data_IF_302790642463
#
_entry.id   IF_302790642463
#
_cell.length_a   1.000
_cell.length_b   1.000
_cell.length_c   1.000
_cell.angle_alpha   90.00
_cell.angle_beta   90.00
_cell.angle_gamma   90.00
#
_symmetry.space_group_name_H-M   'P 1'
#
loop_
_entity.id
_entity.type
_entity.pdbx_description
1 polymer ?
#
# COMPACT_ATOMS: atom_id res chain seq x y z
N UNK A 1 -15.77 -8.63 -43.13
CA UNK A 1 -14.79 -8.30 -42.58
C UNK A 1 -15.18 -6.91 -41.01
N UNK A 2 -16.29 -6.49 -41.27
CA UNK A 2 -17.35 -5.47 -41.07
C UNK A 2 -18.26 -5.88 -39.37
N UNK A 3 -17.72 -7.16 -39.05
CA UNK A 3 -18.23 -7.77 -38.09
C UNK A 3 -17.28 -8.09 -37.16
N UNK A 4 -16.07 -7.76 -37.16
CA UNK A 4 -14.86 -8.31 -36.67
C UNK A 4 -14.47 -7.06 -34.90
N UNK A 5 -14.35 -7.85 -34.11
CA UNK A 5 -13.99 -6.58 -33.16
C UNK A 5 -12.62 -6.50 -33.09
N UNK A 6 -12.03 -6.46 -34.00
CA UNK A 6 -10.23 -6.52 -34.27
C UNK A 6 -10.47 -5.46 -35.29
N UNK A 7 -9.57 -4.35 -35.39
CA UNK A 7 -9.27 -3.38 -36.35
C UNK A 7 -8.20 -3.73 -37.16
N UNK A 8 -9.23 -3.72 -38.73
CA UNK A 8 -8.50 -4.29 -40.10
C UNK A 8 -8.09 -3.27 -40.64
N UNK A 9 -6.97 -2.81 -41.22
CA UNK A 9 -6.72 -2.17 -41.79
C UNK A 9 -5.43 -2.17 -42.75
N UNK A 10 -5.00 -1.48 -44.45
CA UNK A 10 -4.63 -1.81 -45.23
C UNK A 10 -4.01 -0.73 -45.61
N UNK A 11 -2.78 -0.82 -45.42
CA UNK A 11 -1.52 0.67 -46.02
C UNK A 11 -0.81 0.29 -46.87
N UNK A 12 -1.19 1.04 -48.02
CA UNK A 12 -0.10 0.93 -49.10
C UNK A 12 1.17 1.39 -49.20
N UNK A 13 1.89 1.17 -50.46
CA UNK A 13 3.12 1.11 -50.35
C UNK A 13 3.57 3.02 -50.12
N UNK A 14 2.66 3.75 -50.49
CA UNK A 14 2.64 5.27 -50.34
C UNK A 14 2.11 6.00 -48.92
N UNK A 15 2.11 4.57 -48.13
CA UNK A 15 1.73 4.56 -46.77
C UNK A 15 0.45 5.48 -46.99
N UNK A 16 -0.73 5.39 -47.47
CA UNK A 16 -2.20 5.60 -47.47
C UNK A 16 -2.99 4.86 -47.05
N UNK A 17 -3.48 5.17 -46.01
CA UNK A 17 -5.01 3.82 -45.77
C UNK A 17 -5.76 3.82 -47.05
N UNK A 18 -5.83 1.84 -46.92
CA UNK A 18 -6.50 1.83 -48.71
C UNK A 18 -7.88 1.47 -48.15
N UNK A 19 -7.40 1.13 -46.96
CA UNK A 19 -8.99 -0.32 -46.17
C UNK A 19 -8.33 0.12 -44.80
N UNK A 20 -10.52 0.35 -44.12
CA UNK A 20 -10.00 0.25 -42.68
C UNK A 20 -11.45 -0.02 -42.27
N UNK A 21 -11.66 -1.19 -41.00
CA UNK A 21 -13.16 -1.39 -40.90
C UNK A 21 -13.26 -0.88 -39.79
N UNK A 22 -14.71 -0.51 -39.17
CA UNK A 22 -15.36 0.28 -38.23
C UNK A 22 -14.78 -0.19 -37.15
N UNK A 23 -13.70 -1.20 -36.56
CA UNK A 23 -13.00 -0.95 -35.45
C UNK A 23 -12.10 -0.55 -35.38
N UNK A 24 -11.45 -0.13 -36.30
CA UNK A 24 -10.00 1.13 -36.82
C UNK A 24 -10.74 1.79 -36.28
N UNK A 25 -12.06 2.49 -36.60
CA UNK A 25 -12.49 3.94 -36.86
C UNK A 25 -12.74 3.91 -35.01
N UNK A 26 -13.00 3.15 -34.47
CA UNK A 26 -13.78 3.20 -32.79
C UNK A 26 -12.32 3.44 -32.07
N UNK A 27 -11.13 2.70 -32.58
CA UNK A 27 -10.12 2.37 -31.89
C UNK A 27 -8.77 3.32 -31.76
N UNK A 28 -9.11 3.90 -33.01
CA UNK A 28 -7.87 5.20 -33.23
C UNK A 28 -8.90 6.72 -33.15
N UNK A 29 -10.05 6.28 -32.79
CA UNK A 29 -11.05 7.71 -31.92
C UNK A 29 -10.91 8.92 -33.45
N UNK A 30 -10.61 8.58 -34.53
CA UNK A 30 -10.70 9.51 -35.82
C UNK A 30 -11.89 9.08 -37.08
N UNK A 31 -12.94 9.92 -37.25
CA UNK A 31 -13.65 10.13 -38.48
C UNK A 31 -12.79 9.18 -39.52
N UNK A 32 -13.66 7.93 -40.42
CA UNK A 32 -13.33 7.56 -41.84
C UNK A 32 -12.77 8.41 -42.74
N UNK A 33 -13.05 9.82 -42.60
CA UNK A 33 -12.46 10.89 -43.21
C UNK A 33 -10.94 10.98 -42.96
N UNK A 34 -11.15 11.28 -41.91
CA UNK A 34 -9.61 11.84 -41.46
C UNK A 34 -8.70 10.56 -41.91
N UNK A 35 -9.00 9.25 -41.93
CA UNK A 35 -8.37 8.11 -42.12
C UNK A 35 -7.87 7.39 -43.79
N UNK A 36 -9.07 7.32 -44.15
CA UNK A 36 -8.75 6.78 -45.42
C UNK A 36 -8.42 7.64 -46.25
N UNK A 37 -7.28 7.51 -47.59
CA UNK A 37 -6.91 8.02 -48.52
C UNK A 37 -5.87 9.19 -48.29
N UNK A 38 -5.76 9.27 -46.43
CA UNK A 38 -4.62 10.12 -46.25
C UNK A 38 -3.40 9.46 -45.81
N UNK A 39 -2.31 9.56 -45.40
CA UNK A 39 -0.67 8.85 -45.13
C UNK A 39 -0.53 8.84 -43.63
N UNK A 40 -0.20 7.96 -43.05
CA UNK A 40 -0.36 7.60 -41.74
C UNK A 40 0.68 8.68 -40.91
N UNK A 41 1.66 9.16 -41.51
CA UNK A 41 2.66 10.79 -41.18
C UNK A 41 1.51 11.54 -41.02
N UNK A 42 0.45 12.10 -41.86
CA UNK A 42 0.22 13.19 -41.42
C UNK A 42 -1.31 12.76 -40.60
N UNK A 43 -1.67 11.88 -40.64
CA UNK A 43 -2.78 11.25 -39.72
C UNK A 43 -2.01 11.18 -37.75
N UNK A 44 -0.78 10.80 -37.47
CA UNK A 44 0.26 11.03 -37.29
C UNK A 44 1.80 11.36 -37.31
N UNK A 45 1.14 12.56 -36.32
CA UNK A 45 2.91 13.03 -36.63
C UNK A 45 3.94 12.50 -35.63
N UNK A 46 5.27 12.56 -36.36
CA UNK A 46 6.37 11.61 -35.39
C UNK A 46 5.79 10.24 -35.07
N UNK A 47 5.40 9.48 -36.09
CA UNK A 47 5.22 7.93 -36.01
C UNK A 47 6.40 7.60 -36.56
N UNK A 48 6.72 7.98 -37.66
CA UNK A 48 8.41 7.51 -37.90
C UNK A 48 9.52 7.30 -37.29
N UNK A 49 9.51 8.10 -35.79
CA UNK A 49 10.12 7.83 -34.49
C UNK A 49 9.96 6.53 -34.10
N UNK A 50 8.64 6.28 -33.83
CA UNK A 50 8.61 4.58 -32.83
C UNK A 50 9.00 3.40 -33.57
N UNK A 51 8.87 2.42 -33.31
CA UNK A 51 8.89 1.38 -33.22
C UNK A 51 8.22 0.63 -33.88
N UNK A 52 6.96 0.81 -33.84
CA UNK A 52 5.62 0.57 -34.89
C UNK A 52 6.10 0.93 -36.07
N UNK A 53 6.47 2.05 -36.65
CA UNK A 53 6.99 2.47 -37.74
C UNK A 53 8.02 1.72 -38.51
N UNK A 54 9.37 1.38 -37.73
CA UNK A 54 10.44 0.65 -37.93
C UNK A 54 9.58 -0.58 -38.65
N UNK A 55 9.02 -1.33 -37.62
CA UNK A 55 8.54 -2.45 -38.36
C UNK A 55 7.36 -2.63 -39.17
N UNK A 56 6.80 -1.79 -39.63
CA UNK A 56 5.64 -1.43 -40.67
C UNK A 56 6.65 -1.31 -41.51
N UNK A 57 8.19 -0.77 -41.78
CA UNK A 57 8.68 -0.31 -43.15
C UNK A 57 9.58 -1.25 -43.35
N UNK A 58 10.25 -2.36 -42.33
CA UNK A 58 10.75 -3.69 -42.57
C UNK A 58 9.50 -4.29 -42.88
N UNK A 59 8.20 -4.41 -42.64
CA UNK A 59 7.45 -5.19 -43.20
C UNK A 59 7.42 -5.39 -45.19
N UNK A 60 7.00 -3.86 -45.23
CA UNK A 60 7.06 -3.28 -46.48
C UNK A 60 7.87 -3.34 -47.69
N UNK A 61 9.08 -3.28 -46.79
CA UNK A 61 10.68 -3.48 -47.67
C UNK A 61 10.67 -4.91 -47.76
N UNK A 62 10.69 -5.60 -46.87
CA UNK A 62 11.14 -6.89 -46.81
C UNK A 62 10.31 -7.99 -46.06
N UNK A 63 9.13 -7.75 -46.85
CA UNK A 63 8.11 -8.83 -46.88
C UNK A 63 7.77 -9.68 -45.80
N UNK A 64 8.48 -9.25 -44.71
CA UNK A 64 8.38 -10.41 -43.20
C UNK A 64 7.17 -9.65 -42.31
N UNK A 65 6.79 -10.74 -41.72
CA UNK A 65 5.88 -10.50 -40.46
C UNK A 65 6.35 -10.01 -38.94
N UNK A 66 5.29 -9.18 -38.71
CA UNK A 66 5.38 -8.87 -37.25
C UNK A 66 4.73 -8.98 -36.40
N UNK A 67 4.77 -8.92 -34.66
CA UNK A 67 3.44 -8.96 -33.81
C UNK A 67 4.23 -8.03 -32.85
N UNK A 68 3.63 -7.53 -32.72
CA UNK A 68 3.82 -6.78 -31.42
C UNK A 68 2.97 -6.57 -30.31
N UNK A 69 3.03 -6.12 -28.92
CA UNK A 69 2.31 -4.85 -28.38
C UNK A 69 2.74 -3.59 -28.06
N UNK A 70 1.60 -2.51 -28.62
CA UNK A 70 2.10 -1.13 -28.65
C UNK A 70 1.17 -0.31 -27.81
N UNK A 71 1.94 0.13 -27.03
CA UNK A 71 1.35 1.51 -26.27
C UNK A 71 0.78 2.53 -27.04
N UNK A 72 -0.83 2.88 -26.81
CA UNK A 72 -0.78 4.36 -27.59
C UNK A 72 -1.56 5.06 -26.71
N UNK A 73 -0.81 6.79 -26.74
CA UNK A 73 -1.35 7.59 -25.91
C UNK A 73 -2.58 8.73 -26.81
N UNK A 74 -3.60 8.59 -26.85
CA UNK A 74 -4.80 9.69 -27.43
C UNK A 74 -4.30 10.80 -26.74
N UNK A 75 -5.03 11.56 -27.45
CA UNK A 75 -4.84 13.10 -27.75
C UNK A 75 -5.64 13.33 -26.38
N UNK A 76 -6.02 12.73 -25.44
CA UNK A 76 -6.66 13.45 -24.51
C UNK A 76 -6.33 12.71 -23.18
N UNK A 77 -4.65 12.17 -23.58
CA UNK A 77 -4.04 11.39 -22.59
C UNK A 77 -4.38 10.23 -22.30
N UNK A 78 -5.17 9.46 -22.22
CA UNK A 78 -5.85 8.27 -21.96
C UNK A 78 -5.08 7.15 -23.04
N UNK A 79 -4.74 6.32 -22.52
CA UNK A 79 -3.85 4.81 -22.64
C UNK A 79 -4.81 4.02 -23.13
N UNK A 80 -4.30 3.46 -24.52
CA UNK A 80 -4.50 2.40 -24.97
C UNK A 80 -3.84 1.48 -25.47
N UNK A 81 -3.94 -0.31 -25.19
CA UNK A 81 -2.97 -0.92 -25.78
C UNK A 81 -3.24 -1.99 -26.57
N UNK A 82 -2.67 -1.96 -27.79
CA UNK A 82 -2.82 -2.85 -28.94
C UNK A 82 -2.20 -3.54 -28.92
N UNK A 83 -2.37 -5.37 -29.14
CA UNK A 83 -1.75 -5.99 -30.12
C UNK A 83 -1.53 -5.93 -31.71
N UNK A 84 -0.79 -5.62 -32.09
CA UNK A 84 -0.42 -5.41 -33.46
C UNK A 84 0.17 -6.96 -34.36
N UNK A 85 -0.43 -7.20 -34.92
CA UNK A 85 0.13 -8.15 -35.77
C UNK A 85 -0.13 -7.35 -37.54
N UNK A 86 1.08 -7.36 -37.89
CA UNK A 86 1.91 -6.58 -39.37
C UNK A 86 2.11 -7.62 -40.41
N UNK A 87 1.02 -7.88 -41.53
CA UNK A 87 1.63 -9.16 -42.61
C UNK A 87 1.61 -8.33 -43.91
N UNK A 88 2.54 -8.34 -44.77
CA UNK A 88 2.60 -8.12 -46.24
C UNK A 88 1.09 -8.69 -46.95
N UNK A 89 1.22 -7.78 -47.59
CA UNK A 89 0.03 -7.87 -48.46
C UNK A 89 0.48 -7.22 -50.10
N UNK A 90 -0.21 -8.00 -51.45
CA UNK A 90 0.33 -7.72 -52.62
C UNK A 90 0.18 -5.84 -53.00
N UNK A 91 -0.82 -5.30 -52.05
CA UNK A 91 -1.48 -3.87 -52.32
C UNK A 91 -0.29 -3.37 -51.20
N UNK A 92 0.17 -3.68 -50.27
CA UNK A 92 1.17 -3.16 -49.18
C UNK A 92 1.24 -3.86 -48.23
N UNK A 93 0.33 -3.32 -46.89
CA UNK A 93 0.96 -3.95 -45.88
C UNK A 93 -0.81 -3.96 -45.08
N UNK A 94 -0.84 -5.15 -44.46
CA UNK A 94 -1.94 -5.45 -43.85
C UNK A 94 -1.83 -5.21 -42.24
N UNK A 95 -2.81 -4.49 -41.02
CA UNK A 95 -2.55 -4.67 -39.75
C UNK A 95 -3.71 -5.20 -39.36
N UNK A 96 -4.21 -6.04 -38.35
CA UNK A 96 -4.82 -6.41 -37.26
C UNK A 96 -4.04 -6.02 -36.49
N UNK A 97 -5.17 -5.06 -35.45
CA UNK A 97 -5.13 -4.65 -33.89
C UNK A 97 -6.28 -5.02 -33.13
N UNK A 98 -5.89 -5.95 -32.23
CA UNK A 98 -6.75 -6.33 -31.17
C UNK A 98 -6.38 -5.17 -29.66
N UNK A 99 -7.95 -4.42 -29.60
CA UNK A 99 -7.26 -3.81 -28.05
C UNK A 99 -7.40 -5.03 -26.98
N UNK A 100 -6.19 -4.79 -26.53
CA UNK A 100 -5.95 -5.43 -25.33
C UNK A 100 -5.67 -4.80 -23.57
N UNK A 101 -5.90 -3.16 -23.57
CA UNK A 101 -6.25 -3.04 -22.89
C UNK A 101 -7.09 -3.07 -21.49
N UNK A 102 -7.85 -3.53 -21.11
CA UNK A 102 -8.65 -4.62 -20.45
C UNK A 102 -7.63 -5.56 -19.28
N UNK A 103 -7.52 -6.29 -20.36
CA UNK A 103 -6.34 -7.37 -19.97
C UNK A 103 -4.74 -6.84 -19.72
N UNK A 104 -4.45 -5.90 -20.02
CA UNK A 104 -3.07 -5.19 -19.55
C UNK A 104 -3.22 -4.83 -18.20
N UNK A 105 -4.51 -3.95 -17.79
CA UNK A 105 -4.95 -3.31 -16.70
C UNK A 105 -5.46 -3.96 -15.85
N UNK A 106 -6.24 -5.75 -15.81
CA UNK A 106 -5.98 -6.40 -15.05
C UNK A 106 -4.98 -7.48 -14.76
N UNK A 107 -3.38 -7.60 -15.70
CA UNK A 107 -2.46 -7.77 -15.63
C UNK A 107 -1.68 -7.68 -14.40
N UNK A 108 -1.71 -5.97 -14.47
CA UNK A 108 -0.60 -5.08 -14.01
C UNK A 108 -1.62 -4.87 -12.44
N UNK A 109 -2.88 -4.81 -12.29
CA UNK A 109 -3.84 -4.94 -11.05
C UNK A 109 -3.07 -6.34 -10.11
N UNK A 110 -3.15 -7.35 -10.67
CA UNK A 110 -2.95 -8.71 -10.53
C UNK A 110 -1.19 -8.45 -9.72
N UNK A 111 -0.50 -7.77 -10.67
CA UNK A 111 0.88 -7.74 -10.17
C UNK A 111 1.18 -7.09 -9.07
N UNK A 112 0.34 -6.01 -8.99
CA UNK A 112 0.47 -4.72 -7.72
C UNK A 112 -0.09 -6.29 -6.34
N UNK A 113 -1.42 -6.59 -6.71
CA UNK A 113 -1.88 -7.16 -5.35
C UNK A 113 -0.87 -8.48 -5.23
N UNK A 114 -0.36 -9.01 -5.67
CA UNK A 114 0.24 -10.00 -5.63
C UNK A 114 1.78 -9.77 -5.00
N UNK A 115 2.38 -8.44 -5.10
CA UNK A 115 3.72 -7.80 -4.45
C UNK A 115 3.16 -7.32 -3.03
N UNK A 116 1.68 -6.53 -3.23
CA UNK A 116 1.11 -6.21 -1.45
C UNK A 116 0.84 -7.80 -0.80
N UNK A 117 0.69 -8.67 -1.52
CA UNK A 117 0.22 -9.92 -0.80
C UNK A 117 1.28 -10.79 -0.19
N UNK A 118 2.93 -11.03 -0.90
CA UNK A 118 3.99 -10.85 -0.81
C UNK A 118 4.40 -10.28 0.40
N UNK A 119 4.71 -9.00 -0.08
CA UNK A 119 4.71 -8.24 1.11
C UNK A 119 4.10 -8.34 2.57
N UNK A 120 2.91 -8.47 2.69
CA UNK A 120 2.06 -8.81 3.89
C UNK A 120 2.46 -10.02 4.54
N UNK A 121 2.74 -11.32 3.89
CA UNK A 121 2.80 -12.56 4.35
C UNK A 121 4.12 -12.63 4.86
N UNK A 122 5.28 -11.69 4.33
CA UNK A 122 6.60 -11.34 4.95
C UNK A 122 6.69 -10.60 6.49
N UNK A 123 5.68 -9.77 6.17
CA UNK A 123 5.56 -8.66 7.55
C UNK A 123 4.94 -9.86 8.11
N UNK A 124 3.85 -10.80 8.19
CA UNK A 124 3.66 -11.65 9.09
C UNK A 124 4.21 -12.35 9.79
N UNK A 125 5.37 -13.16 8.80
CA UNK A 125 6.31 -14.05 9.03
C UNK A 125 7.43 -13.22 10.33
N UNK A 126 7.66 -12.65 9.93
CA UNK A 126 8.36 -11.53 10.76
C UNK A 126 8.02 -11.26 12.43
N UNK A 127 6.45 -10.92 12.24
CA UNK A 127 5.54 -10.82 13.43
C UNK A 127 5.31 -11.59 14.23
N UNK A 128 5.65 -13.19 13.47
CA UNK A 128 5.41 -14.54 14.10
C UNK A 128 6.92 -15.25 14.82
N UNK A 129 7.82 -14.71 14.26
CA UNK A 129 9.21 -15.18 14.57
C UNK A 129 9.47 -14.06 15.89
N UNK A 130 8.61 -13.00 15.98
CA UNK A 130 9.37 -11.15 16.54
C UNK A 130 8.68 -12.01 17.97
N UNK A 131 7.23 -12.68 17.65
CA UNK A 131 6.56 -12.88 19.36
C UNK A 131 7.15 -13.64 20.23
N UNK A 132 7.93 -15.52 19.04
CA UNK A 132 8.13 -16.12 19.63
C UNK A 132 9.46 -15.72 20.28
N UNK A 133 10.79 -15.11 19.68
CA UNK A 133 11.73 -14.41 20.21
C UNK A 133 11.28 -13.74 21.26
N UNK A 134 10.84 -12.70 21.50
CA UNK A 134 10.35 -11.81 22.33
C UNK A 134 9.40 -12.93 23.45
N UNK A 135 8.65 -13.25 23.87
CA UNK A 135 8.29 -14.13 24.53
C UNK A 135 9.88 -15.20 25.61
N UNK A 136 10.75 -15.89 24.30
CA UNK A 136 11.57 -16.22 25.38
C UNK A 136 12.29 -14.91 25.86
N UNK A 137 12.52 -14.00 25.53
CA UNK A 137 13.44 -12.69 26.38
C UNK A 137 12.70 -12.64 27.12
N UNK A 138 11.27 -12.88 26.96
CA UNK A 138 11.16 -12.06 28.70
C UNK A 138 10.83 -13.31 29.63
N UNK A 139 10.49 -14.35 29.33
CA UNK A 139 11.15 -15.41 30.22
C UNK A 139 12.45 -15.34 30.84
N UNK A 140 13.59 -15.30 30.39
CA UNK A 140 14.90 -15.11 30.87
C UNK A 140 14.93 -13.62 31.78
N UNK A 141 14.46 -12.72 30.89
CA UNK A 141 14.26 -11.04 31.97
C UNK A 141 13.93 -11.98 33.29
N UNK A 142 12.70 -12.42 33.17
CA UNK A 142 11.69 -12.45 34.41
C UNK A 142 12.75 -13.37 35.90
N UNK A 143 13.69 -14.69 34.52
CA UNK A 143 14.38 -15.63 35.94
C UNK A 143 15.91 -14.52 36.17
N UNK A 144 16.16 -13.40 35.62
CA UNK A 144 17.52 -12.83 35.72
C UNK A 144 16.82 -11.77 37.05
N UNK A 145 15.61 -11.06 36.52
CA UNK A 145 14.91 -10.42 38.05
C UNK A 145 14.27 -10.82 39.55
N UNK A 146 14.40 -12.07 38.87
CA UNK A 146 13.74 -12.37 40.34
C UNK A 146 14.92 -13.13 40.50
N UNK A 147 16.25 -13.37 40.41
CA UNK A 147 17.51 -13.72 41.30
C UNK A 147 17.93 -12.65 41.53
N UNK A 148 17.90 -11.26 40.66
CA UNK A 148 18.29 -9.90 40.95
C UNK A 148 17.50 -9.37 42.66
N UNK A 149 16.33 -9.40 42.67
CA UNK A 149 15.51 -9.19 43.54
C UNK A 149 15.59 -10.11 45.01
N UNK A 150 15.94 -11.41 44.73
CA UNK A 150 16.25 -11.92 45.71
C UNK A 150 17.94 -11.43 46.50
N UNK A 151 18.79 -11.68 45.82
CA UNK A 151 20.03 -11.06 46.22
C UNK A 151 19.97 -9.03 46.59
N UNK A 152 19.17 -8.55 46.44
CA UNK A 152 18.82 -7.16 46.62
C UNK A 152 18.64 -7.22 48.10
N UNK A 153 17.44 -8.28 48.40
CA UNK A 153 16.76 -8.76 49.88
C UNK A 153 17.87 -9.18 50.66
N UNK A 154 19.29 -9.92 50.66
CA UNK A 154 19.94 -10.26 51.17
C UNK A 154 21.31 -9.36 51.70
N UNK A 155 21.27 -8.21 50.78
CA UNK A 155 22.21 -7.38 50.57
C UNK A 155 22.07 -5.86 51.52
N UNK A 156 23.48 -5.61 52.09
CA UNK A 156 22.88 -4.26 53.16
C UNK A 156 23.13 -3.00 52.43
N UNK A 157 22.04 -2.24 52.02
CA UNK A 157 22.32 -0.36 51.20
C UNK A 157 23.50 0.22 50.82
N UNK A 158 24.38 -0.26 52.25
CA UNK A 158 25.83 0.14 52.21
C UNK A 158 26.41 -0.52 51.52
N UNK A 159 26.52 -1.59 51.34
CA UNK A 159 27.49 -2.33 50.57
C UNK A 159 27.12 -2.35 49.38
N UNK A 160 28.83 -2.38 48.35
CA UNK A 160 28.55 -1.54 47.11
C UNK A 160 28.13 -2.89 46.10
N UNK A 161 28.05 -3.88 46.61
CA UNK A 161 27.02 -4.81 45.62
C UNK A 161 25.74 -4.51 45.53
N UNK A 162 25.19 -3.62 46.25
CA UNK A 162 23.77 -3.15 46.20
C UNK A 162 23.58 -2.56 44.97
N UNK A 163 24.71 -1.38 44.82
CA UNK A 163 25.04 -0.89 43.69
C UNK A 163 24.76 -1.35 42.14
N UNK A 164 25.80 -2.77 42.28
CA UNK A 164 25.90 -2.98 41.05
C UNK A 164 24.13 -4.06 40.55
N UNK A 165 23.99 -4.45 41.48
CA UNK A 165 22.74 -5.43 41.50
C UNK A 165 21.54 -4.56 41.38
N UNK A 166 21.43 -3.26 41.51
CA UNK A 166 20.84 -2.14 41.58
C UNK A 166 20.38 -2.14 39.81
N UNK A 167 21.80 -2.04 39.39
CA UNK A 167 22.24 -1.17 37.89
C UNK A 167 21.39 -2.70 37.17
N UNK A 168 22.23 -3.64 37.36
CA UNK A 168 21.76 -4.88 37.09
C UNK A 168 20.37 -4.98 36.50
N UNK A 169 19.27 -4.97 37.92
CA UNK A 169 17.69 -4.73 37.65
C UNK A 169 17.45 -3.41 36.47
N UNK A 170 17.62 -2.49 36.99
CA UNK A 170 17.34 -1.36 36.10
C UNK A 170 17.83 -1.60 34.72
N UNK A 171 18.77 -2.33 34.33
CA UNK A 171 19.05 -3.04 32.85
C UNK A 171 18.06 -3.68 32.19
N UNK A 172 17.79 -4.95 33.44
CA UNK A 172 16.82 -5.95 33.10
C UNK A 172 15.40 -5.45 32.82
N UNK A 173 14.70 -4.82 33.68
CA UNK A 173 13.49 -3.60 33.50
C UNK A 173 13.35 -2.95 32.23
N UNK A 174 14.57 -2.10 31.87
CA UNK A 174 14.72 -1.60 30.41
C UNK A 174 14.61 -2.54 29.15
N UNK A 175 15.27 -3.81 29.70
CA UNK A 175 14.90 -4.45 28.42
C UNK A 175 14.08 -5.39 28.07
N UNK A 176 13.05 -5.64 29.61
CA UNK A 176 12.02 -6.31 29.30
C UNK A 176 10.58 -5.48 28.99
N UNK A 177 10.85 -4.31 29.03
CA UNK A 177 10.05 -3.24 28.52
C UNK A 177 10.01 -2.69 27.23
N UNK A 178 11.54 -2.91 26.21
CA UNK A 178 11.37 -3.13 25.07
C UNK A 178 11.17 -4.54 24.07
N UNK A 179 10.91 -5.36 24.89
CA UNK A 179 10.95 -7.27 24.50
C UNK A 179 9.25 -6.71 24.44
N UNK A 180 8.39 -6.41 25.65
CA UNK A 180 7.32 -5.88 25.50
C UNK A 180 6.50 -5.27 24.42
N UNK A 181 7.44 -3.91 23.97
CA UNK A 181 6.92 -3.51 22.87
C UNK A 181 7.11 -3.90 21.55
N UNK A 182 7.95 -4.94 21.56
CA UNK A 182 8.65 -5.97 20.23
C UNK A 182 7.15 -6.82 20.21
N UNK A 183 6.67 -7.48 21.55
CA UNK A 183 5.57 -8.47 21.68
C UNK A 183 4.48 -7.86 21.07
N UNK A 184 4.05 -6.55 21.37
CA UNK A 184 3.05 -6.00 20.84
C UNK A 184 2.52 -5.95 19.37
N UNK A 185 3.72 -5.72 19.29
CA UNK A 185 3.97 -5.40 17.29
C UNK A 185 4.00 -6.63 16.35
N UNK A 186 4.05 -7.96 17.65
CA UNK A 186 4.57 -9.02 16.48
C UNK A 186 2.97 -10.07 16.38
N UNK A 187 1.96 -9.67 17.75
CA UNK A 187 1.07 -10.31 18.09
C UNK A 187 0.13 -10.00 16.97
N UNK A 188 -0.22 -11.09 15.90
CA UNK A 188 -1.53 -11.26 15.31
C UNK A 188 -2.57 -11.57 16.68
N UNK A 189 -3.19 -10.61 16.67
CA UNK A 189 -4.56 -10.98 17.45
C UNK A 189 -5.42 -11.08 17.05
N UNK A 190 -5.98 -12.28 17.52
CA UNK A 190 -7.43 -12.82 16.63
C UNK A 190 -8.01 -11.54 17.03
N UNK A 191 -8.21 -10.52 15.86
CA UNK A 191 -9.29 -9.51 16.27
C UNK A 191 -10.55 -9.78 16.32
N UNK A 192 -11.17 -9.44 17.30
CA UNK A 192 -12.68 -9.81 17.76
C UNK A 192 -13.79 -9.12 17.67
N UNK A 193 -13.71 -8.22 16.47
CA UNK A 193 -14.69 -7.09 16.45
C UNK A 193 -16.00 -7.31 17.35
N UNK A 194 -16.20 -6.04 17.83
CA UNK A 194 -17.47 -6.10 18.56
C UNK A 194 -18.21 -4.52 18.20
N UNK A 195 -19.41 -4.69 18.33
CA UNK A 195 -20.12 -3.09 18.29
C UNK A 195 -19.71 -2.43 19.91
N UNK A 196 -18.93 -1.40 19.77
CA UNK A 196 -18.73 -1.01 21.13
C UNK A 196 -18.85 0.76 21.09
N UNK A 197 -18.86 1.27 22.75
CA UNK A 197 -19.16 2.59 22.85
C UNK A 197 -17.97 2.89 22.58
N UNK A 198 -17.48 4.03 22.30
CA UNK A 198 -15.96 4.30 22.72
C UNK A 198 -15.62 5.17 23.74
N UNK A 199 -16.84 5.90 24.44
CA UNK A 199 -16.69 6.41 25.56
C UNK A 199 -15.96 5.81 27.00
N UNK A 200 -17.04 4.75 26.54
CA UNK A 200 -17.06 3.52 27.71
C UNK A 200 -15.36 2.66 27.84
N UNK A 201 -15.23 2.58 26.82
CA UNK A 201 -13.79 1.97 26.27
C UNK A 201 -12.65 2.94 26.76
N UNK A 202 -12.55 4.33 26.07
CA UNK A 202 -11.62 4.99 26.72
C UNK A 202 -11.74 5.15 28.32
N UNK A 203 -12.86 5.20 28.78
CA UNK A 203 -12.68 5.45 30.19
C UNK A 203 -12.77 4.81 31.25
N UNK A 204 -12.39 3.07 30.65
CA UNK A 204 -11.93 1.80 31.48
C UNK A 204 -10.56 1.86 31.45
N UNK A 205 -9.91 2.66 30.51
CA UNK A 205 -8.35 2.52 30.11
C UNK A 205 -7.92 4.24 31.08
N UNK A 206 -8.52 5.18 31.55
CA UNK A 206 -8.48 6.42 31.88
C UNK A 206 -7.33 6.15 32.97
N UNK A 207 -7.82 5.63 34.38
CA UNK A 207 -6.75 4.81 35.30
C UNK A 207 -5.38 4.45 35.05
N UNK A 208 -5.50 3.80 34.09
CA UNK A 208 -4.20 2.95 33.20
C UNK A 208 -3.12 4.34 32.23
N UNK A 209 -4.03 4.87 31.66
CA UNK A 209 -2.92 5.55 30.95
C UNK A 209 -2.45 6.99 31.69
N UNK A 210 -3.68 7.16 32.57
CA UNK A 210 -2.64 8.53 33.88
C UNK A 210 -1.35 7.23 34.30
N UNK A 211 -1.13 6.24 34.47
CA UNK A 211 -0.23 5.77 35.11
C UNK A 211 1.15 5.51 34.40
N UNK A 212 0.68 5.44 32.92
CA UNK A 212 1.58 5.17 31.51
C UNK A 212 2.30 6.51 31.30
N UNK A 213 1.52 7.81 31.66
CA UNK A 213 1.96 8.83 31.31
C UNK A 213 2.59 10.02 32.15
N UNK A 214 2.85 9.32 33.69
CA UNK A 214 3.53 9.91 34.99
C UNK A 214 2.73 10.92 35.34
N UNK A 215 2.95 11.65 36.70
CA UNK A 215 2.12 12.67 37.25
C UNK A 215 2.84 14.18 37.09
N UNK A 216 3.76 14.38 35.81
CA UNK A 216 3.85 15.65 35.41
C UNK A 216 2.87 16.31 34.22
N UNK A 217 1.97 14.86 33.91
CA UNK A 217 1.16 15.18 32.78
C UNK A 217 -0.29 15.10 33.30
N UNK A 218 -0.89 16.41 33.30
CA UNK A 218 -2.38 16.46 33.31
C UNK A 218 -3.06 15.64 32.35
N UNK A 219 -4.09 14.64 32.32
CA UNK A 219 -4.76 14.01 31.73
C UNK A 219 -6.33 14.19 32.00
N UNK A 220 -6.71 15.16 30.33
CA UNK A 220 -8.23 15.60 30.37
C UNK A 220 -8.91 14.95 29.27
N UNK A 221 -9.96 14.09 30.08
CA UNK A 221 -10.95 13.80 28.80
C UNK A 221 -11.94 14.30 28.67
N UNK A 222 -12.33 14.53 27.22
CA UNK A 222 -13.12 15.28 26.67
C UNK A 222 -14.06 14.43 25.88
N UNK A 223 -15.02 13.46 26.13
CA UNK A 223 -16.03 12.94 25.73
C UNK A 223 -17.44 13.58 25.01
N UNK A 224 -17.39 13.33 23.54
CA UNK A 224 -18.82 13.69 22.72
C UNK A 224 -20.06 12.86 23.25
N UNK A 225 -21.11 14.05 23.51
CA UNK A 225 -22.41 13.19 23.83
C UNK A 225 -23.12 12.40 23.01
N UNK A 226 -22.76 12.32 21.63
CA UNK A 226 -23.84 11.50 20.98
C UNK A 226 -22.75 11.03 19.42
N UNK A 227 -21.78 9.97 20.29
CA UNK A 227 -21.23 9.43 19.81
C UNK A 227 -21.55 8.31 19.05
N UNK A 228 -21.27 7.99 17.16
CA UNK A 228 -21.53 6.48 16.64
C UNK A 228 -21.15 5.37 17.04
N UNK A 229 -21.61 4.26 17.32
CA UNK A 229 -20.99 3.05 17.90
C UNK A 229 -20.14 2.73 16.81
N UNK A 230 -19.04 2.28 16.84
CA UNK A 230 -18.39 1.48 16.28
C UNK A 230 -17.93 0.24 15.99
N UNK A 231 -17.61 -0.53 15.63
CA UNK A 231 -17.54 -2.20 15.37
C UNK A 231 -15.73 -2.15 15.34
N UNK A 232 -15.78 -2.49 16.31
CA UNK A 232 -13.66 -2.76 16.49
C UNK A 232 -13.92 -3.39 17.88
N UNK A 233 -12.23 -4.67 17.54
CA UNK A 233 -11.70 -4.97 18.77
C UNK A 233 -11.62 -3.82 19.92
N UNK A 234 -12.32 -4.20 21.28
CA UNK A 234 -11.67 -3.79 22.25
C UNK A 234 -10.04 -3.34 22.26
N UNK A 235 -9.11 -4.44 22.37
CA UNK A 235 -8.04 -4.19 22.91
C UNK A 235 -7.22 -3.74 21.46
N UNK A 236 -7.64 -3.35 20.13
CA UNK A 236 -7.36 -2.56 19.35
C UNK A 236 -7.04 -1.03 19.65
N UNK A 237 -8.29 -0.73 20.18
CA UNK A 237 -8.48 0.82 20.62
C UNK A 237 -8.03 0.93 22.15
N UNK A 238 -7.60 -0.17 22.78
CA UNK A 238 -6.53 0.09 24.34
C UNK A 238 -5.28 0.07 23.75
N UNK A 239 -4.84 0.01 22.73
CA UNK A 239 -3.41 -0.36 22.08
C UNK A 239 -3.09 0.88 21.32
N UNK A 240 -3.73 1.49 20.53
CA UNK A 240 -4.09 2.76 19.56
C UNK A 240 -3.94 4.05 21.16
N UNK A 241 -4.95 3.84 21.71
CA UNK A 241 -4.38 5.12 23.18
C UNK A 241 -3.14 4.52 23.57
N UNK A 242 -2.46 3.76 24.23
CA UNK A 242 -1.53 3.58 24.78
C UNK A 242 -0.56 3.93 24.15
N UNK A 243 -0.56 3.58 22.81
CA UNK A 243 1.25 4.26 22.12
C UNK A 243 1.06 5.97 21.84
N UNK A 244 -0.70 6.17 21.72
CA UNK A 244 -0.45 7.38 21.62
C UNK A 244 -0.10 8.26 22.55
N UNK A 245 -0.53 8.21 23.86
CA UNK A 245 -0.36 8.76 25.00
C UNK A 245 1.15 8.45 25.24
N UNK A 246 1.57 7.23 25.06
CA UNK A 246 3.33 7.42 25.25
C UNK A 246 4.14 8.41 24.44
N UNK A 247 3.77 8.27 23.05
CA UNK A 247 4.22 9.77 22.13
C UNK A 247 4.09 10.84 22.63
N UNK A 248 3.13 11.31 23.07
CA UNK A 248 2.65 12.43 23.73
C UNK A 248 3.24 12.76 24.57
N UNK A 249 3.37 11.92 25.57
CA UNK A 249 4.30 12.02 26.91
C UNK A 249 5.67 12.40 26.58
N UNK A 250 6.51 11.66 25.88
CA UNK A 250 7.83 12.05 25.28
C UNK A 250 8.05 13.39 24.47
N UNK A 251 6.40 13.30 23.96
CA UNK A 251 7.07 15.00 23.31
C UNK A 251 6.70 16.27 24.18
N UNK A 252 6.35 15.80 25.36
CA UNK A 252 6.28 16.94 26.28
C UNK A 252 7.50 17.33 27.32
N UNK A 253 8.56 18.01 27.14
CA UNK A 253 9.24 18.55 27.94
C UNK A 253 9.04 18.51 29.55
N UNK A 254 8.81 17.94 30.52
CA UNK A 254 8.50 18.79 31.88
C UNK A 254 7.11 18.40 32.35
N UNK A 255 6.38 19.45 32.65
CA UNK A 255 4.81 19.08 32.74
C UNK A 255 4.21 19.73 31.98
N UNK A 256 2.80 18.99 31.08
CA UNK A 256 2.14 19.08 30.47
C UNK A 256 1.00 18.71 30.39
N UNK A 257 0.07 18.78 29.40
CA UNK A 257 -1.41 18.50 29.42
C UNK A 257 -1.60 17.85 28.17
N UNK A 258 -1.88 16.48 28.19
CA UNK A 258 -2.69 15.40 27.46
C UNK A 258 -4.10 15.69 27.25
N UNK A 259 -5.23 15.77 26.38
CA UNK A 259 -6.29 15.95 26.14
C UNK A 259 -6.70 14.46 25.17
N UNK A 260 -7.52 14.04 25.82
CA UNK A 260 -7.97 13.11 24.71
C UNK A 260 -9.75 13.29 24.63
N UNK A 261 -10.16 13.45 23.14
CA UNK A 261 -11.54 13.67 22.76
C UNK A 261 -11.79 12.93 21.93
N UNK A 262 -13.45 12.68 22.13
CA UNK A 262 -13.80 11.72 20.84
C UNK A 262 -15.05 12.66 19.94
N UNK A 263 -15.72 12.18 18.96
CA UNK A 263 -16.25 13.30 17.88
C UNK A 263 -16.63 12.54 16.72
N UNK A 264 -17.61 12.76 16.07
CA UNK A 264 -17.94 12.62 15.03
C UNK A 264 -16.99 13.13 13.56
N UNK A 265 -16.69 12.60 12.99
CA UNK A 265 -16.24 12.90 11.71
C UNK A 265 -16.22 12.39 10.49
N UNK A 266 -17.01 13.06 9.06
CA UNK A 266 -17.32 12.79 8.28
C UNK A 266 -15.76 12.99 7.06
N UNK A 267 -14.85 11.90 6.49
CA UNK A 267 -14.21 12.78 5.35
C UNK A 267 -14.87 12.08 3.91
N UNK A 268 -14.87 13.29 3.31
CA UNK A 268 -15.48 13.20 1.89
C UNK A 268 -13.90 13.55 0.64
N UNK A 269 -14.14 13.44 -0.15
CA UNK A 269 -13.53 13.40 -1.56
C UNK A 269 -12.48 15.15 -1.09
N UNK A 270 -12.68 16.27 -1.06
CA UNK A 270 -12.53 17.41 -0.50
C UNK A 270 -11.88 17.46 0.65
N UNK A 271 -12.18 16.55 1.86
CA UNK A 271 -10.82 16.51 2.78
C UNK A 271 -9.84 15.61 2.33
N UNK A 272 -9.80 15.17 1.08
CA UNK A 272 -8.01 14.14 0.84
C UNK A 272 -7.16 15.06 0.13
N UNK A 273 -7.89 16.20 -0.53
CA UNK A 273 -6.71 16.67 -1.29
C UNK A 273 -6.15 17.71 -0.40
#
# INVERSE_FOLDING_TARGET
MDHLLEGCQIIGFDWQYLYLNKAVIAQSRKTREELIGNRIMGVYPGIEETELFALMKDCLENRTSHLLENKFTFPDDSIGWFELRIEPVPEGLFILSLDITERKNTEEENKTLQAQLSQAQKMESIGRLAGGVAHDFNNMLNVILGYTDIALECVANEDPLFHDLSEIKNAADRAADLTRQLLAFARKQIVTPKVLDLNETVEGMLKILRRIIGENIDLKWVPANSLWMVKMDPSQVDQILANLCVNARDAIAGVGTLVIETGNAIFDEAYCE
#
